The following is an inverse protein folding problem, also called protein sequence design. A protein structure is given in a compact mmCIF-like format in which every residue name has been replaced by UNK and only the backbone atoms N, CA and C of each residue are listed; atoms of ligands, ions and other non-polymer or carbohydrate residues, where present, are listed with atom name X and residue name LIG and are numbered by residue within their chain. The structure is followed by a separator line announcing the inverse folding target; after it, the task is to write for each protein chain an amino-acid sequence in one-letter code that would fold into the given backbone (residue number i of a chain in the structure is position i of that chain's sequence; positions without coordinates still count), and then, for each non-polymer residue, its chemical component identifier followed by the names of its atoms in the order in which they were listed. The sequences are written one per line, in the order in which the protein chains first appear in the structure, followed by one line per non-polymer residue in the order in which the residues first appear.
data_IF_788215566972
#
_entry.id   IF_788215566972
#
_cell.length_a   1.000
_cell.length_b   1.000
_cell.length_c   1.000
_cell.angle_alpha   90.00
_cell.angle_beta   90.00
_cell.angle_gamma   90.00
#
_symmetry.space_group_name_H-M   'P 1'
#
loop_
_entity.id
_entity.type
_entity.pdbx_description
1 polymer ?
#
# COMPACT_ATOMS: atom_id res chain seq x y z
N UNK A 1 -4.07 17.85 9.22
CA UNK A 1 -3.88 18.29 8.06
C UNK A 1 -4.59 18.58 7.04
N UNK A 2 -5.47 17.20 6.67
CA UNK A 2 -6.21 17.14 5.76
C UNK A 2 -7.53 17.25 5.84
N UNK A 3 -8.15 17.54 7.53
CA UNK A 3 -9.47 17.62 7.87
C UNK A 3 -9.75 18.57 7.24
N UNK A 4 -10.88 18.99 6.86
CA UNK A 4 -11.73 20.01 6.04
C UNK A 4 -10.56 20.73 4.92
N UNK A 5 -10.06 19.66 3.96
CA UNK A 5 -9.25 19.94 2.78
C UNK A 5 -9.62 19.06 2.27
N UNK A 6 -9.74 18.16 2.45
CA UNK A 6 -10.35 16.63 1.79
C UNK A 6 -11.62 15.97 2.12
N UNK A 7 -12.64 16.05 1.54
CA UNK A 7 -13.74 15.66 2.09
C UNK A 7 -13.85 14.63 2.79
N UNK A 8 -13.69 13.80 2.98
CA UNK A 8 -14.16 12.47 3.36
C UNK A 8 -13.03 11.61 3.76
N UNK A 9 -12.79 10.83 5.09
CA UNK A 9 -12.12 10.08 5.78
C UNK A 9 -11.52 9.01 4.78
N UNK A 10 -11.93 8.42 3.73
CA UNK A 10 -11.77 7.50 2.16
C UNK A 10 -10.85 8.16 1.57
N UNK A 11 -10.91 9.32 0.95
CA UNK A 11 -9.99 10.30 0.53
C UNK A 11 -8.77 10.36 0.96
N UNK A 12 -8.72 10.98 2.40
CA UNK A 12 -7.39 10.92 3.49
C UNK A 12 -6.88 10.22 3.02
N UNK A 13 -7.31 8.84 3.47
CA UNK A 13 -6.84 7.65 4.03
C UNK A 13 -6.06 7.63 2.07
N UNK A 14 -6.29 7.74 0.99
CA UNK A 14 -6.33 7.37 -0.42
C UNK A 14 -4.84 8.55 -0.47
N UNK A 15 -4.74 9.98 -0.32
CA UNK A 15 -4.22 10.82 0.13
C UNK A 15 -2.42 10.17 0.94
N UNK A 16 -2.79 9.99 1.96
CA UNK A 16 -1.66 9.07 2.99
C UNK A 16 -1.07 8.24 1.92
N UNK A 17 -1.52 6.99 1.96
CA UNK A 17 -1.65 5.68 1.29
C UNK A 17 -0.56 6.36 -0.13
N UNK A 18 -1.14 7.08 -1.23
CA UNK A 18 -0.59 7.60 -2.48
C UNK A 18 1.11 8.31 -1.82
N UNK A 19 1.19 8.81 -0.97
CA UNK A 19 2.28 9.91 -0.78
C UNK A 19 3.01 8.44 0.37
N UNK A 20 2.69 7.98 1.04
CA UNK A 20 3.42 6.86 1.80
C UNK A 20 3.98 6.20 0.63
N UNK A 21 3.47 5.61 -0.22
CA UNK A 21 4.20 4.68 -1.42
C UNK A 21 5.34 5.54 -2.54
N UNK A 22 4.96 6.70 -2.43
CA UNK A 22 5.66 7.46 -3.46
C UNK A 22 6.90 7.76 -2.31
N UNK A 23 7.12 7.88 -1.21
CA UNK A 23 8.14 8.49 -0.70
C UNK A 23 9.21 6.53 -0.52
N UNK A 24 8.01 5.57 -0.25
CA UNK A 24 8.94 4.69 0.18
C UNK A 24 9.53 3.99 -1.63
N UNK A 25 8.71 4.60 -2.35
CA UNK A 25 9.49 4.32 -4.02
C UNK A 25 10.96 5.03 -3.67
N UNK A 26 11.19 6.10 -3.84
CA UNK A 26 12.40 7.06 -3.42
C UNK A 26 13.45 6.63 -2.53
N UNK A 27 12.94 5.77 -1.34
CA UNK A 27 13.52 5.13 -0.33
C UNK A 27 13.81 4.26 -1.06
N UNK A 28 13.27 3.38 -1.57
CA UNK A 28 13.86 1.84 -2.48
C UNK A 28 15.42 2.80 -3.39
N UNK A 29 15.15 3.55 -3.90
CA UNK A 29 16.26 4.18 -5.17
C UNK A 29 17.05 4.31 -4.25
N UNK A 30 16.95 5.07 -3.35
CA UNK A 30 17.83 5.77 -2.31
C UNK A 30 18.86 4.56 -1.94
N UNK A 31 18.53 3.57 -1.37
CA UNK A 31 18.78 2.61 -0.60
C UNK A 31 19.62 1.63 -1.83
N UNK A 32 19.24 1.36 -3.13
CA UNK A 32 19.72 1.08 -4.13
C UNK A 32 20.97 1.71 -4.57
N UNK A 33 20.78 2.73 -4.26
CA UNK A 33 21.76 3.83 -5.03
C UNK A 33 23.50 4.07 -3.79
N UNK A 34 22.90 3.48 -2.28
CA UNK A 34 23.12 3.46 -1.47
C UNK A 34 24.90 1.97 -1.55
N UNK A 35 23.83 1.73 -2.12
CA UNK A 35 24.33 -0.11 -2.37
C UNK A 35 25.24 -0.42 -3.52
N UNK A 36 25.84 1.05 -4.46
CA UNK A 36 26.28 0.84 -5.48
C UNK A 36 25.30 0.44 -7.10
N UNK A 37 24.02 0.25 -6.54
CA UNK A 37 23.38 0.30 -8.28
C UNK A 37 22.54 1.38 -8.48
N UNK A 38 21.34 1.23 -9.54
CA UNK A 38 20.46 2.18 -10.28
C UNK A 38 19.62 2.73 -9.45
N UNK A 39 19.07 3.73 -9.57
CA UNK A 39 17.60 4.29 -9.63
C UNK A 39 16.63 3.85 -10.59
N UNK A 40 15.46 3.14 -10.61
CA UNK A 40 14.87 2.31 -11.24
C UNK A 40 13.48 3.23 -11.10
N UNK A 41 12.85 3.30 -10.09
CA UNK A 41 11.27 4.24 -9.92
C UNK A 41 11.56 5.60 -10.23
N UNK A 42 12.79 6.41 -10.29
CA UNK A 42 12.90 8.07 -10.24
C UNK A 42 14.00 8.05 -11.22
N UNK A 43 14.21 6.86 -12.38
CA UNK A 43 15.38 7.60 -13.55
C UNK A 43 14.85 7.94 -14.75
N UNK A 44 15.44 8.55 -15.48
CA UNK A 44 15.47 8.58 -17.27
C UNK A 44 14.59 10.07 -16.70
N UNK A 45 13.51 9.88 -17.32
CA UNK A 45 12.32 11.05 -17.53
C UNK A 45 11.65 11.51 -16.23
N UNK A 46 11.77 10.49 -15.45
CA UNK A 46 11.20 10.51 -14.30
C UNK A 46 11.67 10.88 -12.82
N UNK A 47 13.17 11.46 -13.09
CA UNK A 47 14.20 11.86 -11.93
C UNK A 47 13.76 12.95 -11.75
N UNK A 48 13.18 14.10 -12.24
CA UNK A 48 12.49 14.80 -11.61
C UNK A 48 11.73 14.84 -10.71
N UNK A 49 11.01 13.50 -10.53
CA UNK A 49 9.72 13.66 -9.57
C UNK A 49 10.71 12.78 -8.15
N UNK A 50 11.72 12.86 -8.19
CA UNK A 50 12.33 12.11 -6.99
C UNK A 50 11.65 12.92 -5.88
N UNK A 51 11.41 12.20 -4.07
CA UNK A 51 10.98 12.87 -3.60
C UNK A 51 11.98 13.99 -3.04
N UNK A 52 13.70 13.74 -3.06
CA UNK A 52 13.92 15.00 -2.61
C UNK A 52 14.28 15.77 -3.83
N UNK A 53 13.79 16.22 -4.68
CA UNK A 53 13.32 17.22 -5.30
C UNK A 53 12.31 18.06 -4.48
N UNK A 54 10.92 16.92 -4.29
CA UNK A 54 9.65 17.56 -3.60
C UNK A 54 9.93 18.28 -2.50
N UNK A 55 11.47 18.13 -1.67
CA UNK A 55 11.72 18.66 -0.95
C UNK A 55 12.72 19.44 -0.53
N UNK A 56 12.76 19.82 -1.70
CA UNK A 56 13.92 20.68 -1.86
C UNK A 56 13.48 22.13 -1.05
N UNK A 57 14.54 22.62 -0.24
CA UNK A 57 14.01 23.61 1.06
C UNK A 57 13.97 24.93 -0.43
N UNK A 58 14.47 24.98 -1.13
CA UNK A 58 14.57 26.29 -2.36
C UNK A 58 13.07 26.34 -3.45
N UNK A 59 12.77 24.93 -3.29
CA UNK A 59 11.29 24.88 -3.93
C UNK A 59 10.02 25.79 -3.40
N UNK A 60 9.35 26.76 -4.50
CA UNK A 60 8.19 27.08 -4.18
C UNK A 60 6.89 26.45 -3.91
N UNK A 61 6.02 27.05 -3.22
CA UNK A 61 4.87 25.88 -2.63
C UNK A 61 3.86 25.50 -3.84
N UNK A 62 4.06 26.59 -5.16
CA UNK A 62 3.39 26.57 -6.00
C UNK A 62 3.93 25.74 -6.89
N UNK A 63 5.17 25.63 -6.72
CA UNK A 63 5.91 24.77 -7.24
C UNK A 63 6.13 23.10 -7.17
N UNK A 64 6.18 22.79 -6.19
CA UNK A 64 5.94 21.73 -5.26
C UNK A 64 4.05 20.97 -5.42
N UNK A 65 3.50 21.79 -5.25
CA UNK A 65 1.79 21.80 -5.72
C UNK A 65 2.39 21.30 -7.01
N UNK A 66 2.42 21.86 -7.75
CA UNK A 66 2.28 21.89 -9.87
C UNK A 66 3.22 20.04 -9.77
N UNK A 67 4.27 19.91 -9.06
CA UNK A 67 5.51 18.83 -9.40
C UNK A 67 4.44 17.94 -8.82
N UNK A 68 4.21 17.65 -7.32
CA UNK A 68 3.34 16.54 -6.94
C UNK A 68 2.34 16.30 -7.77
N UNK A 69 1.49 16.67 -8.31
CA UNK A 69 0.03 16.72 -8.79
C UNK A 69 0.77 15.99 -10.05
N UNK A 70 1.28 16.94 -10.98
CA UNK A 70 2.22 16.21 -12.01
C UNK A 70 2.31 14.90 -11.95
N UNK A 71 3.15 14.16 -10.84
CA UNK A 71 4.04 13.07 -10.44
C UNK A 71 2.86 12.08 -10.24
N UNK A 72 1.88 12.10 -9.48
CA UNK A 72 1.34 11.19 -9.22
C UNK A 72 0.17 10.68 -10.29
N UNK A 73 0.50 11.66 -11.46
CA UNK A 73 -0.95 11.41 -12.63
C UNK A 73 0.02 10.90 -13.27
N UNK A 74 1.10 11.00 -13.23
CA UNK A 74 2.04 9.99 -14.34
C UNK A 74 2.91 8.96 -14.06
N UNK A 75 2.67 8.79 -12.70
CA UNK A 75 3.03 7.33 -12.17
C UNK A 75 2.51 6.27 -12.42
N UNK A 76 1.34 6.13 -12.93
CA UNK A 76 0.69 4.77 -13.68
C UNK A 76 1.57 4.60 -14.90
N UNK A 77 2.31 5.60 -15.68
CA UNK A 77 2.60 5.04 -17.12
C UNK A 77 4.13 5.06 -17.57
N UNK A 78 4.94 5.23 -16.04
CA UNK A 78 6.00 4.65 -15.49
C UNK A 78 6.86 3.64 -15.76
N UNK A 79 7.28 3.46 -17.10
CA UNK A 79 7.80 2.06 -17.73
C UNK A 79 9.07 1.88 -16.54
N UNK A 80 9.69 2.29 -15.72
CA UNK A 80 10.59 1.54 -15.22
C UNK A 80 10.24 1.04 -13.49
N UNK A 81 8.78 1.34 -13.17
CA UNK A 81 8.11 0.69 -12.00
C UNK A 81 7.85 -0.56 -12.53
N UNK A 82 7.22 -1.44 -11.26
CA UNK A 82 6.55 -3.06 -11.72
C UNK A 82 4.69 -2.25 -11.49
N UNK A 83 4.13 -3.20 -12.26
CA UNK A 83 3.02 -3.22 -12.22
C UNK A 83 1.92 -2.91 -11.48
N UNK A 84 2.16 -3.43 -10.35
CA UNK A 84 1.63 -3.14 -9.45
C UNK A 84 1.67 -1.60 -8.27
N UNK A 85 2.88 -1.30 -8.70
CA UNK A 85 2.94 0.51 -8.43
C UNK A 85 2.47 1.34 -9.44
N UNK A 86 1.97 1.34 -10.34
CA UNK A 86 1.46 1.42 -12.01
C UNK A 86 -0.26 1.10 -10.98
N UNK A 87 -0.75 0.48 -10.94
CA UNK A 87 -2.11 0.38 -10.15
C UNK A 87 -2.18 0.61 -9.25
N UNK A 88 -1.58 1.50 -8.35
CA UNK A 88 -1.43 2.04 -6.93
C UNK A 88 -1.74 3.17 -7.53
N UNK A 89 -1.17 3.64 -8.81
CA UNK A 89 -1.21 5.10 -8.68
C UNK A 89 -2.22 5.20 -10.28
N UNK A 90 -3.15 4.49 -10.24
CA UNK A 90 -4.32 4.42 -11.59
C UNK A 90 -5.21 5.48 -11.00
N UNK A 91 -5.20 6.36 -12.01
CA UNK A 91 -6.19 7.26 -11.15
C UNK A 91 -6.05 8.29 -10.10
N UNK A 92 -5.12 8.47 -9.79
CA UNK A 92 -4.22 8.77 -8.53
C UNK A 92 -4.41 10.53 -8.90
N UNK A 93 -5.05 11.59 -7.95
CA UNK A 93 -4.84 12.81 -8.36
C UNK A 93 -5.09 13.83 -6.91
N UNK A 94 -4.84 14.59 -6.81
CA UNK A 94 -4.86 15.94 -5.34
C UNK A 94 -6.27 16.65 -5.59
N UNK A 95 -6.77 16.13 -4.35
CA UNK A 95 -8.18 16.93 -4.57
C UNK A 95 -7.95 18.35 -4.02
N UNK A 96 -6.99 18.69 -4.16
CA UNK A 96 -6.98 20.01 -2.87
C UNK A 96 -5.71 20.76 -3.73
N UNK A 97 -5.88 22.03 -3.51
CA UNK A 97 -4.87 23.01 -4.39
C UNK A 97 -4.39 23.95 -3.13
N UNK A 98 -4.63 23.67 -2.37
CA UNK A 98 -3.59 24.85 -0.77
C UNK A 98 -2.25 24.54 -0.82
N UNK A 99 -1.41 25.06 -1.38
CA UNK A 99 0.15 24.65 -1.16
C UNK A 99 0.58 24.74 0.09
N UNK A 100 0.46 24.84 0.96
CA UNK A 100 0.55 25.09 2.56
C UNK A 100 0.18 24.07 2.98
N UNK A 101 -0.79 23.37 2.72
CA UNK A 101 -1.64 22.05 3.03
C UNK A 101 -0.93 21.36 2.53
N UNK A 102 -0.62 21.05 1.41
CA UNK A 102 0.70 20.09 0.67
C UNK A 102 1.63 19.79 1.39
N UNK A 103 2.54 21.14 1.50
CA UNK A 103 3.98 21.33 2.22
C UNK A 103 4.00 20.65 3.49
N UNK A 104 2.69 21.53 4.46
CA UNK A 104 2.85 20.65 5.95
C UNK A 104 2.70 19.21 5.82
N UNK A 105 1.66 18.64 5.09
CA UNK A 105 1.12 16.79 4.37
C UNK A 105 2.68 16.06 4.14
N UNK A 106 3.36 16.64 3.12
CA UNK A 106 4.09 16.10 2.79
C UNK A 106 5.99 16.23 4.10
N UNK A 107 5.37 16.85 4.38
CA UNK A 107 7.07 16.95 5.64
C UNK A 107 6.02 16.23 6.72
N UNK A 108 5.29 16.15 7.36
CA UNK A 108 4.68 14.54 7.90
C UNK A 108 5.07 13.38 7.24
N UNK A 109 4.71 13.16 6.24
CA UNK A 109 5.07 11.96 5.74
C UNK A 109 6.64 11.86 5.23
N UNK A 110 7.37 12.76 5.37
CA UNK A 110 8.95 12.68 5.05
C UNK A 110 10.08 12.36 6.68
N UNK A 111 8.88 13.04 7.79
CA UNK A 111 8.75 12.40 9.12
C UNK A 111 9.12 11.11 9.32
N UNK A 112 8.47 10.25 8.45
CA UNK A 112 7.38 9.18 8.53
C UNK A 112 8.77 8.08 8.86
N UNK A 113 9.15 8.04 9.93
CA UNK A 113 10.47 6.84 9.98
C UNK A 113 10.27 5.28 10.17
N UNK A 114 10.62 4.01 8.94
CA UNK A 114 10.72 2.97 9.15
C UNK A 114 11.53 1.65 9.53
N UNK A 115 11.97 1.14 10.62
CA UNK A 115 12.99 0.74 10.55
C UNK A 115 12.99 -0.85 9.63
N UNK A 116 11.52 -1.07 9.28
CA UNK A 116 11.47 -2.49 8.76
C UNK A 116 10.06 -2.37 7.69
N UNK A 117 9.85 -2.99 6.75
CA UNK A 117 8.70 -2.93 6.14
C UNK A 117 7.16 -3.68 6.80
N UNK A 118 7.46 -4.60 7.91
CA UNK A 118 6.83 -5.35 8.11
C UNK A 118 6.08 -3.90 9.31
N UNK A 119 6.75 -3.04 10.17
CA UNK A 119 5.97 -2.24 10.95
C UNK A 119 5.30 -1.15 10.32
N UNK A 120 5.75 -1.17 8.67
CA UNK A 120 5.06 0.08 7.79
C UNK A 120 3.67 -0.34 7.21
N UNK A 121 3.57 -2.11 7.46
CA UNK A 121 2.40 -2.62 7.46
C UNK A 121 1.57 -2.72 8.22
N UNK A 122 1.90 -2.87 9.88
CA UNK A 122 1.17 -2.85 10.97
C UNK A 122 0.67 -1.13 11.13
N UNK A 123 1.56 -0.29 11.16
CA UNK A 123 1.24 1.29 11.05
C UNK A 123 0.14 1.64 9.97
N UNK A 124 -0.18 0.73 8.88
CA UNK A 124 -0.68 1.06 7.49
C UNK A 124 -2.23 0.58 8.11
N UNK A 125 -2.22 -0.48 8.80
CA UNK A 125 -3.80 -1.07 8.97
C UNK A 125 -3.89 -0.64 10.35
N UNK A 126 -3.55 0.21 10.91
CA UNK A 126 -3.84 0.57 12.48
C UNK A 126 -4.56 1.43 11.75
N UNK A 127 -4.05 2.88 10.71
CA UNK A 127 -4.16 3.79 10.19
C UNK A 127 -5.50 3.41 9.42
N UNK A 128 -5.68 2.72 8.35
CA UNK A 128 -6.82 1.90 8.17
C UNK A 128 -8.19 1.28 9.12
N UNK A 129 -7.70 0.96 10.07
CA UNK A 129 -8.82 0.50 11.29
C UNK A 129 -9.28 2.51 11.96
N UNK A 130 -8.52 2.71 12.02
CA UNK A 130 -8.85 3.98 12.80
C UNK A 130 -10.13 4.74 11.98
N UNK A 131 -9.81 4.70 10.66
CA UNK A 131 -10.64 5.79 9.36
C UNK A 131 -11.66 4.62 9.53
N UNK A 132 -11.78 3.60 9.42
CA UNK A 132 -13.08 2.62 9.37
C UNK A 132 -13.90 2.92 10.22
N UNK A 133 -13.73 3.03 11.44
CA UNK A 133 -14.28 3.68 13.22
C UNK A 133 -15.28 4.62 12.78
N UNK A 134 -14.42 5.72 11.83
CA UNK A 134 -15.51 7.06 11.85
C UNK A 134 -16.46 6.60 10.93
N UNK A 135 -17.10 5.52 10.84
CA UNK A 135 -18.56 5.47 10.11
C UNK A 135 -19.34 6.36 9.19
N UNK A 136 -18.54 6.73 8.25
CA UNK A 136 -18.37 7.19 6.85
C UNK A 136 -18.13 6.26 5.62
N UNK A 137 -19.14 6.30 5.36
CA UNK A 137 -19.53 5.26 3.94
C UNK A 137 -19.91 3.91 4.24
N UNK A 138 -20.20 3.27 4.90
CA UNK A 138 -21.01 1.42 5.30
C UNK A 138 -19.71 0.81 5.48
N UNK A 139 -18.49 1.10 5.10
CA UNK A 139 -17.79 -0.32 5.36
C UNK A 139 -17.61 -0.49 6.62
N UNK A 140 -18.01 -1.41 6.96
CA UNK A 140 -18.07 -1.79 7.97
C UNK A 140 -16.87 -3.07 7.95
N UNK A 141 -15.82 -2.73 8.49
CA UNK A 141 -14.18 -3.76 8.83
C UNK A 141 -14.52 -4.25 9.77
N UNK A 142 -14.34 -6.27 9.66
CA UNK A 142 -14.40 -6.96 10.74
C UNK A 142 -12.83 -6.43 11.76
N UNK A 143 -13.07 -6.13 12.95
CA UNK A 143 -12.14 -6.00 14.23
C UNK A 143 -11.42 -6.98 14.00
N UNK A 144 -9.81 -6.57 13.98
CA UNK A 144 -8.66 -7.49 13.84
C UNK A 144 -8.76 -8.88 14.95
N UNK A 145 -9.15 -8.68 15.66
CA UNK A 145 -9.07 -9.81 17.07
C UNK A 145 -10.31 -10.71 16.29
N UNK A 146 -11.19 -10.20 15.99
CA UNK A 146 -11.98 -11.34 15.33
C UNK A 146 -11.61 -12.16 14.03
N UNK A 147 -10.85 -11.17 13.37
CA UNK A 147 -10.47 -12.19 12.18
C UNK A 147 -9.01 -13.18 12.63
N UNK A 148 -7.87 -12.51 13.83
CA UNK A 148 -7.39 -13.33 14.24
C UNK A 148 -7.73 -14.44 14.48
N UNK A 149 -8.72 -14.66 15.44
CA UNK A 149 -9.32 -15.49 16.27
C UNK A 149 -10.11 -16.70 15.11
N UNK A 150 -11.08 -16.44 13.46
CA UNK A 150 -11.83 -16.93 12.86
C UNK A 150 -10.51 -17.47 12.17
N UNK A 151 -9.25 -16.50 11.71
CA UNK A 151 -7.75 -17.93 10.99
C UNK A 151 -7.63 -18.54 11.99
N UNK A 152 -7.25 -18.74 13.16
CA UNK A 152 -6.77 -19.59 13.97
C UNK A 152 -7.64 -20.38 14.42
N UNK A 153 -9.11 -20.44 14.30
CA UNK A 153 -9.89 -21.37 14.23
C UNK A 153 -9.91 -23.08 13.39
N UNK A 154 -9.66 -21.90 11.69
CA UNK A 154 -9.93 -22.36 10.88
C UNK A 154 -8.06 -22.93 10.29
N UNK A 155 -7.31 -22.27 10.99
CA UNK A 155 -5.77 -23.24 10.66
C UNK A 155 -5.56 -23.20 9.21
N UNK A 156 -5.34 -22.17 8.56
CA UNK A 156 -4.73 -22.31 7.03
C UNK A 156 -3.52 -22.60 6.89
N UNK A 157 -3.23 -23.64 5.98
CA UNK A 157 -1.62 -24.28 5.77
C UNK A 157 -0.97 -24.13 4.42
N UNK A 158 0.03 -23.88 4.81
CA UNK A 158 0.65 -23.21 3.75
C UNK A 158 0.71 -23.95 1.88
N UNK A 159 -0.01 -24.94 2.13
CA UNK A 159 0.02 -25.74 0.89
C UNK A 159 -1.85 -25.34 0.43
N UNK A 160 -2.64 -24.63 1.17
CA UNK A 160 -3.64 -24.27 0.98
C UNK A 160 -3.98 -23.17 0.22
N UNK A 161 -4.99 -22.97 -0.62
CA UNK A 161 -5.70 -22.09 -0.88
C UNK A 161 -6.49 -20.82 -0.48
N UNK A 162 -6.24 -19.50 -0.35
CA UNK A 162 -7.12 -18.84 0.48
C UNK A 162 -7.82 -17.76 -0.53
N UNK A 163 -9.15 -18.07 -0.36
CA UNK A 163 -9.76 -17.00 -1.18
C UNK A 163 -10.65 -16.31 -0.40
N UNK A 164 -10.25 -14.44 -0.30
CA UNK A 164 -11.75 -13.36 0.12
C UNK A 164 -12.09 -12.92 -1.20
N UNK A 165 -13.78 -13.59 -1.18
CA UNK A 165 -14.18 -12.60 -2.12
C UNK A 165 -14.90 -11.31 -2.34
N UNK A 166 -14.62 -10.39 -1.20
CA UNK A 166 -14.87 -9.43 -0.60
C UNK A 166 -13.99 -8.85 0.10
N UNK A 167 -12.45 -8.64 -0.17
CA UNK A 167 -11.40 -8.73 0.25
C UNK A 167 -11.23 -7.21 1.40
N UNK A 168 -12.39 -6.24 0.94
CA UNK A 168 -11.67 -5.02 1.01
C UNK A 168 -10.29 -4.12 1.36
N UNK A 169 -9.57 -4.10 2.38
CA UNK A 169 -8.23 -3.93 2.58
C UNK A 169 -7.39 -5.37 2.54
N UNK A 170 -7.83 -6.29 2.54
CA UNK A 170 -7.21 -7.76 2.44
C UNK A 170 -6.81 -8.16 4.06
N UNK A 171 -7.73 -7.87 4.89
CA UNK A 171 -7.28 -7.95 6.21
C UNK A 171 -7.74 -8.88 6.65
N UNK A 172 -8.36 -10.50 6.37
CA UNK A 172 -8.64 -11.80 6.34
C UNK A 172 -6.99 -12.07 5.73
N UNK A 173 -6.58 -11.97 4.74
CA UNK A 173 -6.02 -12.45 3.49
C UNK A 173 -4.78 -12.20 4.22
N UNK A 174 -4.54 -10.85 4.85
CA UNK A 174 -3.01 -10.63 5.88
C UNK A 174 -2.88 -11.50 7.30
N UNK A 175 -3.70 -11.59 7.84
CA UNK A 175 -4.38 -12.68 8.93
C UNK A 175 -3.58 -13.91 8.61
N UNK A 176 -4.25 -14.29 7.85
CA UNK A 176 -4.40 -16.10 7.34
C UNK A 176 -2.79 -15.98 6.43
N UNK A 177 -2.26 -15.33 6.38
CA UNK A 177 -0.37 -15.15 5.73
C UNK A 177 0.69 -14.86 7.27
N UNK A 178 -0.23 -13.65 8.07
CA UNK A 178 1.01 -14.07 9.31
C UNK A 178 0.61 -15.50 10.32
N UNK A 179 -0.55 -15.67 10.01
CA UNK A 179 -0.33 -17.25 10.72
C UNK A 179 0.36 -17.99 10.37
N UNK A 180 0.25 -18.14 9.00
CA UNK A 180 0.80 -19.64 8.22
C UNK A 180 2.48 -19.13 8.21
N UNK A 181 3.12 -18.02 8.12
CA UNK A 181 3.83 -17.58 8.62
C UNK A 181 4.63 -17.85 9.96
N UNK A 182 4.17 -17.45 10.96
CA UNK A 182 4.03 -17.85 12.00
C UNK A 182 4.46 -19.61 12.77
N UNK A 183 3.21 -20.07 11.92
CA UNK A 183 3.38 -21.99 11.97
C UNK A 183 4.92 -22.54 11.42
N UNK A 184 5.22 -21.47 10.79
CA UNK A 184 6.82 -21.84 10.09
C UNK A 184 8.19 -20.71 10.77
N UNK A 185 7.66 -20.48 12.02
CA UNK A 185 9.03 -19.84 11.83
C UNK A 185 9.59 -20.60 13.34
N UNK A 186 10.54 -20.09 12.86
CA UNK A 186 12.10 -20.91 14.49
C UNK A 186 12.28 -19.37 15.03
N UNK A 187 13.04 -18.26 14.34
CA UNK A 187 13.93 -17.54 14.70
C UNK A 187 13.27 -15.77 14.19
N UNK A 188 12.93 -16.16 12.81
CA UNK A 188 12.41 -15.15 12.26
C UNK A 188 11.11 -15.37 11.30
N UNK A 189 9.72 -14.90 11.15
CA UNK A 189 8.65 -14.76 10.47
C UNK A 189 8.96 -15.85 9.06
N UNK A 190 8.79 -17.08 9.23
CA UNK A 190 8.71 -18.21 7.58
C UNK A 190 9.66 -18.28 7.35
N UNK A 191 11.09 -18.15 8.22
CA UNK A 191 12.24 -18.79 8.17
C UNK A 191 12.32 -20.28 7.68
N UNK A 192 11.44 -21.32 8.29
CA UNK A 192 11.58 -22.31 8.09
C UNK A 192 10.36 -23.00 6.33
N UNK A 193 10.33 -22.31 5.65
CA UNK A 193 9.73 -22.37 4.24
C UNK A 193 10.43 -22.06 3.38
N UNK A 194 11.33 -22.72 2.57
CA UNK A 194 12.16 -22.40 1.71
C UNK A 194 11.51 -21.53 0.24
N UNK A 195 12.35 -21.15 -0.69
CA UNK A 195 11.60 -20.03 -1.47
C UNK A 195 10.71 -19.97 -1.77
N UNK A 196 10.69 -21.29 -2.56
CA UNK A 196 9.86 -22.06 -3.29
C UNK A 196 8.19 -22.01 -2.53
N UNK A 197 8.03 -22.78 -1.71
CA UNK A 197 6.82 -22.69 -0.48
C UNK A 197 6.68 -21.12 -0.33
N UNK A 198 7.72 -20.39 -0.25
CA UNK A 198 6.73 -19.03 0.08
C UNK A 198 6.56 -18.37 -0.89
N UNK A 199 6.96 -18.67 -2.68
CA UNK A 199 6.65 -17.90 -3.69
C UNK A 199 5.19 -18.87 -3.83
N UNK A 200 5.30 -19.99 -3.55
CA UNK A 200 3.87 -21.08 -3.49
C UNK A 200 2.47 -20.67 -2.73
N UNK A 201 3.15 -20.29 -1.38
CA UNK A 201 1.93 -19.62 -0.79
C UNK A 201 1.75 -18.01 -1.07
N UNK A 202 2.19 -17.22 -1.26
CA UNK A 202 2.38 -16.28 -1.78
C UNK A 202 1.27 -15.70 -2.94
N UNK A 203 1.22 -16.99 -3.94
CA UNK A 203 0.48 -17.50 -5.40
C UNK A 203 -0.69 -18.20 -5.14
N UNK A 204 -0.87 -18.73 -3.61
CA UNK A 204 -2.10 -19.25 -3.12
C UNK A 204 -3.18 -18.38 -2.75
N UNK A 205 -2.66 -17.10 -2.29
CA UNK A 205 -3.58 -15.86 -1.67
C UNK A 205 -3.94 -14.88 -2.44
N UNK A 206 -5.34 -14.93 -2.13
CA UNK A 206 -6.49 -14.56 -3.55
C UNK A 206 -7.62 -13.40 -2.97
N UNK A 207 -7.73 -12.21 -3.40
CA UNK A 207 -8.69 -11.53 -3.14
C UNK A 207 -9.68 -10.52 -4.34
N UNK A 208 -11.04 -10.22 -3.79
CA UNK A 208 -11.79 -9.79 -5.10
C UNK A 208 -12.33 -8.64 -4.36
N UNK A 209 -12.51 -7.79 -4.73
CA UNK A 209 -13.63 -6.55 -4.28
C UNK A 209 -14.03 -5.61 -5.81
N UNK A 210 -14.82 -5.47 -5.46
CA UNK A 210 -15.67 -4.22 -6.36
C UNK A 210 -15.70 -3.13 -6.59
N UNK A 211 -14.21 -2.56 -5.56
CA UNK A 211 -14.60 -1.27 -5.17
C UNK A 211 -12.95 -0.94 -6.09
N UNK A 212 -12.37 -0.50 -6.90
CA UNK A 212 -11.07 -0.25 -7.18
C UNK A 212 -10.32 0.68 -6.37
N UNK A 213 -11.08 1.16 -5.23
CA UNK A 213 -10.15 2.19 -4.29
C UNK A 213 -9.80 0.98 -2.94
N UNK A 214 -10.35 -0.24 -2.83
CA UNK A 214 -10.34 -1.26 -2.07
C UNK A 214 -9.15 -2.09 -2.56
N UNK A 215 -9.44 -2.41 -4.07
CA UNK A 215 -8.46 -2.83 -4.62
C UNK A 215 -7.08 -2.54 -4.75
N UNK A 216 -6.86 -1.16 -4.12
CA UNK A 216 -5.97 -0.30 -4.57
C UNK A 216 -5.18 -0.04 -3.08
N UNK A 217 -5.96 0.16 -1.98
CA UNK A 217 -5.80 -0.32 -0.81
C UNK A 217 -5.28 -1.88 -0.13
N UNK A 218 -5.74 -2.03 -0.62
CA UNK A 218 -5.55 -4.14 -0.08
C UNK A 218 -4.11 -4.33 -1.18
N UNK A 219 -3.82 -3.56 -2.64
CA UNK A 219 -2.80 -3.99 -3.23
C UNK A 219 -1.42 -3.54 -2.25
N UNK A 220 -1.67 -1.91 -1.75
CA UNK A 220 -0.53 -1.84 -0.44
C UNK A 220 -0.28 -2.09 0.62
N UNK A 221 -1.58 -2.77 1.04
CA UNK A 221 -1.39 -3.56 2.53
C UNK A 221 -0.71 -5.15 2.27
N UNK A 222 -0.96 -5.68 1.07
CA UNK A 222 -0.36 -6.79 1.02
C UNK A 222 0.76 -6.22 0.45
N UNK A 223 1.28 -5.66 -0.62
CA UNK A 223 2.96 -5.32 -0.16
C UNK A 223 3.65 -4.87 0.51
N UNK A 224 3.36 -4.10 1.71
CA UNK A 224 3.76 -3.47 2.95
C UNK A 224 3.92 -4.79 4.30
N UNK A 225 2.93 -6.20 3.84
CA UNK A 225 3.35 -7.54 4.46
C UNK A 225 3.82 -8.87 3.73
N UNK A 226 4.46 -7.56 2.75
CA UNK A 226 5.97 -8.74 2.05
C UNK A 226 5.44 -9.27 0.77
N UNK A 227 4.68 -9.03 -0.09
CA UNK A 227 3.89 -9.36 -1.09
C UNK A 227 4.69 -8.64 -2.40
N UNK A 228 5.34 -9.25 -2.86
CA UNK A 228 6.04 -8.61 -4.20
C UNK A 228 4.64 -8.45 -5.33
N UNK A 229 3.84 -9.35 -4.92
CA UNK A 229 2.71 -9.51 -6.69
C UNK A 229 1.70 -10.20 -6.17
N UNK A 230 0.78 -9.32 -5.18
CA UNK A 230 -0.47 -9.48 -4.42
C UNK A 230 -1.50 -10.03 -5.44
N UNK A 231 -2.20 -11.41 -5.68
CA UNK A 231 -3.53 -11.26 -6.31
C UNK A 231 -4.61 -11.01 -6.11
N UNK A 232 -4.82 -9.58 -6.40
CA UNK A 232 -6.04 -8.75 -5.80
C UNK A 232 -6.33 -8.08 -7.13
N UNK A 233 -7.74 -8.50 -7.43
CA UNK A 233 -8.36 -7.87 -8.75
C UNK A 233 -9.73 -7.46 -8.32
N UNK A 234 -10.00 -6.73 -9.20
CA UNK A 234 -11.57 -5.59 -9.24
C UNK A 234 -12.51 -7.02 -9.92
N UNK A 235 -13.64 -6.97 -9.08
CA UNK A 235 -14.37 -8.03 -10.16
C UNK A 235 -15.30 -8.04 -8.68
N UNK A 236 -17.13 -8.17 -9.38
CA UNK A 236 -17.61 -8.18 -8.95
C UNK A 236 -18.35 -9.84 -8.38
N UNK A 237 -18.04 -10.73 -7.39
CA UNK A 237 -17.77 -11.89 -7.34
C UNK A 237 -19.73 -12.28 -7.31
N UNK A 238 -20.98 -11.51 -7.16
CA UNK A 238 -22.62 -11.76 -7.45
C UNK A 238 -22.98 -11.86 -8.91
N UNK A 239 -21.79 -11.43 -9.92
CA UNK A 239 -22.22 -11.92 -11.21
C UNK A 239 -21.38 -12.98 -11.82
N UNK A 240 -22.69 -13.67 -12.04
CA UNK A 240 -21.93 -14.85 -13.37
C UNK A 240 -21.30 -14.28 -14.73
N UNK A 241 -20.69 -13.48 -14.79
CA UNK A 241 -20.01 -13.83 -15.94
C UNK A 241 -18.76 -15.05 -16.33
N UNK A 242 -19.69 -15.77 -16.99
CA UNK A 242 -19.00 -16.87 -18.11
C UNK A 242 -17.74 -16.29 -18.45
#
# INVERSE_FOLDING_TARGET
ILVGKVPDPKSQVEQITIALIYKFMDDMDAEAEELGGDRNFFAGSYAKYGWAKLMAPNMGGFDVLALYSEAIGKMNENPGIPQLFRDIFKNAYLPYRDPETLRSFLKEIDGFTYDHSERLGDAFEYLLSVLGSQGDAGQFRTPRHIIDFMVEVIDPKKSERVLDPACGTAGFLISAWKHILKQNTKERAGDQLTPDERANLAANIHGYDISPDMVRLSLVNMYLHGFTDPHIVEYDTLTSEE
#
